data_IF_959849182271
#
_entry.id   IF_959849182271
#
_cell.length_a   1.000
_cell.length_b   1.000
_cell.length_c   1.000
_cell.angle_alpha   90.00
_cell.angle_beta   90.00
_cell.angle_gamma   90.00
#
_symmetry.space_group_name_H-M   'P 1'
#
loop_
_entity.id
_entity.type
_entity.pdbx_description
1 polymer ?
#
# COMPACT_ATOMS: atom_id res chain seq x y z
N UNK A 1 14.10 -14.30 -9.26
CA UNK A 1 13.29 -13.58 -8.27
C UNK A 1 12.60 -13.82 -8.11
N UNK A 2 11.14 -14.66 -7.00
CA UNK A 2 10.03 -14.33 -6.75
C UNK A 2 9.47 -13.27 -5.78
N UNK A 3 8.82 -12.63 -6.55
CA UNK A 3 7.87 -11.52 -5.54
C UNK A 3 6.83 -12.39 -4.66
N UNK A 4 7.02 -11.95 -3.38
CA UNK A 4 6.37 -12.79 -2.67
C UNK A 4 4.68 -12.05 -2.98
N UNK A 5 3.64 -13.06 -3.25
CA UNK A 5 2.34 -12.46 -3.64
C UNK A 5 1.43 -12.36 -1.82
N UNK A 6 1.05 -10.77 -1.76
CA UNK A 6 0.96 -10.56 -0.42
C UNK A 6 -0.65 -11.52 -0.56
N UNK A 7 -0.74 -12.24 0.44
CA UNK A 7 -2.38 -12.72 0.50
C UNK A 7 -2.84 -12.72 2.39
N UNK A 8 -4.02 -12.70 2.23
CA UNK A 8 -4.05 -12.58 3.82
C UNK A 8 -3.90 -13.98 4.59
N UNK A 9 -3.78 -15.44 3.79
CA UNK A 9 -2.89 -16.26 4.53
C UNK A 9 -1.08 -15.88 5.06
N UNK A 10 -0.83 -14.89 4.48
CA UNK A 10 0.42 -14.36 5.06
C UNK A 10 0.56 -14.01 6.47
N UNK A 11 -0.20 -12.54 6.35
CA UNK A 11 -0.90 -12.60 7.53
C UNK A 11 -1.42 -13.26 9.01
N UNK A 12 -2.53 -14.25 8.10
CA UNK A 12 -2.71 -15.44 8.92
C UNK A 12 -1.43 -15.97 9.70
N UNK A 13 -0.57 -16.52 8.85
CA UNK A 13 0.67 -17.11 9.55
C UNK A 13 1.33 -15.99 10.15
N UNK A 14 2.03 -15.15 9.78
CA UNK A 14 2.86 -14.28 10.98
C UNK A 14 1.64 -13.74 12.59
N UNK A 15 0.67 -13.68 11.98
CA UNK A 15 0.16 -13.50 13.80
C UNK A 15 0.10 -14.58 14.56
N UNK A 16 0.02 -15.96 14.08
CA UNK A 16 0.20 -17.34 14.74
C UNK A 16 1.99 -17.13 15.26
N UNK A 17 2.90 -17.01 14.63
CA UNK A 17 3.87 -16.58 14.58
C UNK A 17 4.36 -15.60 16.04
N UNK A 18 3.86 -14.52 16.13
CA UNK A 18 3.81 -13.29 16.91
C UNK A 18 2.90 -14.20 18.46
N UNK A 19 2.09 -15.02 17.86
CA UNK A 19 1.60 -15.43 19.15
C UNK A 19 2.40 -16.47 20.08
N UNK A 20 2.99 -17.09 19.50
CA UNK A 20 4.02 -18.31 19.58
C UNK A 20 5.42 -17.25 20.18
N UNK A 21 5.88 -16.43 19.60
CA UNK A 21 6.80 -15.31 20.43
C UNK A 21 6.35 -14.55 21.78
N UNK A 22 4.90 -14.50 21.53
CA UNK A 22 4.41 -13.94 22.48
C UNK A 22 4.73 -11.92 22.41
N UNK A 23 4.79 -11.39 21.35
CA UNK A 23 4.93 -10.53 20.99
C UNK A 23 3.26 -9.62 20.86
N UNK A 24 2.58 -9.42 21.83
CA UNK A 24 1.37 -9.23 21.68
C UNK A 24 1.41 -7.66 20.76
N UNK A 25 1.72 -7.14 20.95
CA UNK A 25 1.49 -5.63 20.04
C UNK A 25 1.66 -5.89 18.57
N UNK A 26 2.37 -6.82 18.38
CA UNK A 26 2.60 -7.25 16.20
C UNK A 26 1.58 -8.39 16.64
N UNK A 27 1.32 -9.08 17.23
CA UNK A 27 0.01 -10.33 17.05
C UNK A 27 -1.48 -9.18 16.95
N UNK A 28 -1.37 -7.99 17.47
CA UNK A 28 -2.85 -7.51 17.55
C UNK A 28 -2.97 -6.63 16.26
N UNK A 29 -1.74 -5.96 16.05
CA UNK A 29 -1.69 -4.51 14.63
C UNK A 29 -2.14 -5.94 13.49
N UNK A 30 -1.45 -7.05 13.33
CA UNK A 30 -1.47 -8.07 12.31
C UNK A 30 -3.21 -8.02 12.77
N UNK A 31 -3.68 -8.78 13.78
CA UNK A 31 -4.76 -9.15 13.02
C UNK A 31 -5.91 -7.66 13.18
N UNK A 32 -5.79 -6.47 13.47
CA UNK A 32 -6.37 -5.70 13.21
C UNK A 32 -6.16 -5.30 11.34
N UNK A 33 -5.10 -5.91 10.71
CA UNK A 33 -5.20 -5.78 9.09
C UNK A 33 -5.88 -7.48 8.48
N UNK A 34 -5.76 -8.08 9.37
CA UNK A 34 -6.65 -9.44 8.54
C UNK A 34 -7.78 -8.95 8.86
N UNK A 35 -8.62 -8.29 9.97
CA UNK A 35 -10.05 -8.13 10.16
C UNK A 35 -10.42 -6.58 8.79
N UNK A 36 -9.49 -6.14 8.36
CA UNK A 36 -9.61 -4.98 7.78
C UNK A 36 -9.73 -5.99 6.48
N UNK A 37 -9.34 -6.14 5.69
CA UNK A 37 -8.89 -7.10 4.89
C UNK A 37 -10.29 -8.16 4.13
N UNK A 38 -10.72 -8.65 5.33
CA UNK A 38 -11.62 -9.40 5.65
C UNK A 38 -12.98 -8.54 5.32
N UNK A 39 -12.97 -7.75 5.98
CA UNK A 39 -14.08 -6.53 5.63
C UNK A 39 -13.96 -6.23 4.49
N UNK A 40 -13.05 -6.27 3.73
CA UNK A 40 -13.24 -5.33 2.57
C UNK A 40 -13.35 -6.68 1.76
N UNK A 41 -12.95 -7.73 2.02
CA UNK A 41 -13.46 -8.63 0.61
C UNK A 41 -14.84 -9.13 0.95
N UNK A 42 -15.50 -9.32 2.14
CA UNK A 42 -16.79 -9.69 2.16
C UNK A 42 -17.95 -7.83 1.69
N UNK A 43 -17.25 -6.74 2.08
CA UNK A 43 -18.15 -6.06 0.99
C UNK A 43 -18.32 -5.87 -0.21
N UNK A 44 -16.89 -6.27 -1.28
CA UNK A 44 -16.79 -6.68 -1.91
C UNK A 44 -16.96 -8.19 -2.89
N UNK A 45 -17.53 -8.91 -2.00
CA UNK A 45 -18.05 -10.17 -2.64
C UNK A 45 -17.24 -11.03 -2.91
N UNK A 46 -15.85 -11.19 -2.31
CA UNK A 46 -15.08 -11.72 -2.77
C UNK A 46 -14.16 -12.31 -1.86
N UNK A 47 -15.04 -12.85 -0.51
CA UNK A 47 -14.66 -13.39 0.79
C UNK A 47 -14.07 -14.54 0.82
N UNK A 48 -14.31 -15.04 -0.23
CA UNK A 48 -13.29 -16.66 -0.07
C UNK A 48 -12.45 -16.24 -0.58
N UNK A 49 -12.09 -15.45 -1.64
CA UNK A 49 -10.39 -14.94 -2.59
C UNK A 49 -10.41 -13.61 -3.23
N UNK A 50 -9.98 -12.99 -1.70
CA UNK A 50 -9.43 -11.86 -1.28
C UNK A 50 -8.31 -11.54 -2.96
N UNK A 51 -8.59 -10.81 -3.93
CA UNK A 51 -7.03 -10.25 -4.58
C UNK A 51 -6.18 -9.64 -3.82
N UNK A 52 -4.40 -10.24 -4.15
CA UNK A 52 -3.67 -9.00 -3.80
C UNK A 52 -3.65 -7.48 -3.67
N UNK A 53 -4.28 -7.19 -4.87
CA UNK A 53 -4.67 -5.99 -5.20
C UNK A 53 -5.61 -5.09 -3.77
N UNK A 54 -6.46 -5.41 -3.85
CA UNK A 54 -7.40 -5.48 -2.62
C UNK A 54 -6.63 -5.66 -1.12
N UNK A 55 -5.68 -6.77 -0.96
CA UNK A 55 -5.14 -6.66 0.26
C UNK A 55 -4.05 -5.40 0.38
N UNK A 56 -3.02 -5.87 -0.60
CA UNK A 56 -2.19 -4.35 -0.90
C UNK A 56 -3.27 -2.90 -0.65
N UNK A 57 -4.30 -2.84 -1.45
CA UNK A 57 -5.45 -1.25 -1.04
C UNK A 57 -5.77 -1.19 0.29
N UNK A 58 -5.84 -2.22 0.67
CA UNK A 58 -6.26 -2.12 2.57
C UNK A 58 -5.63 -1.86 3.22
N UNK A 59 -4.06 -2.46 2.95
CA UNK A 59 -3.22 -1.87 3.64
C UNK A 59 -2.55 -0.88 3.74
N UNK A 60 -2.42 -0.46 2.60
CA UNK A 60 -2.52 1.32 2.47
C UNK A 60 -3.15 2.12 3.16
N UNK A 61 -4.86 1.98 3.00
CA UNK A 61 -5.56 2.89 3.75
C UNK A 61 -5.61 2.73 5.21
N UNK A 62 -4.99 1.41 5.61
CA UNK A 62 -4.92 1.69 7.79
C UNK A 62 -3.52 2.40 7.44
N UNK A 63 -2.36 2.24 7.07
CA UNK A 63 -1.16 3.19 7.31
C UNK A 63 -1.67 4.45 7.21
N UNK A 64 -2.20 5.01 6.35
CA UNK A 64 -2.82 6.22 6.29
C UNK A 64 -3.71 6.44 7.33
N UNK A 65 -4.70 5.94 7.69
CA UNK A 65 -5.40 6.23 8.89
C UNK A 65 -4.73 6.10 10.06
N UNK A 66 -3.56 5.53 10.39
CA UNK A 66 -2.31 5.22 11.46
C UNK A 66 -1.68 6.31 11.57
N UNK A 67 -1.37 7.29 10.66
CA UNK A 67 -0.21 8.12 10.64
C UNK A 67 -1.25 9.10 10.65
N UNK A 68 -2.59 9.20 10.85
CA UNK A 68 -3.50 10.63 10.54
C UNK A 68 -4.17 10.52 12.23
N UNK A 69 -3.81 8.95 13.06
CA UNK A 69 -4.20 9.18 14.42
C UNK A 69 -2.74 9.78 15.09
N UNK A 70 -1.66 9.38 14.49
CA UNK A 70 -0.59 9.49 15.35
C UNK A 70 0.13 11.48 15.42
N UNK A 71 -0.69 12.08 13.74
CA UNK A 71 -0.65 13.51 13.89
C UNK A 71 -1.64 14.10 14.42
N UNK A 72 -2.45 13.54 14.83
CA UNK A 72 -4.00 14.26 15.45
C UNK A 72 -3.77 14.13 16.83
N UNK A 73 -2.88 12.97 17.37
CA UNK A 73 -2.69 12.79 18.78
C UNK A 73 -2.22 13.94 19.45
N UNK A 74 -2.98 13.69 21.29
CA UNK A 74 -2.09 14.76 21.52
C UNK A 74 -0.30 14.44 22.14
N UNK A 75 0.24 15.44 21.88
CA UNK A 75 1.51 15.28 22.34
C UNK A 75 2.12 15.01 23.68
N UNK A 76 1.26 15.21 24.53
CA UNK A 76 1.64 14.79 25.65
C UNK A 76 1.24 13.62 26.34
N UNK A 77 0.78 12.20 25.15
CA UNK A 77 0.02 10.85 24.72
C UNK A 77 1.00 10.52 24.72
N UNK A 78 2.34 10.34 25.46
CA UNK A 78 3.44 9.69 24.50
C UNK A 78 3.07 8.07 24.80
N UNK A 79 2.61 7.46 25.60
CA UNK A 79 1.92 6.39 25.47
C UNK A 79 0.68 5.71 24.32
N UNK A 80 0.23 6.63 23.88
CA UNK A 80 -0.75 6.22 22.55
C UNK A 80 0.31 6.68 21.50
N UNK A 81 1.18 7.07 21.13
CA UNK A 81 2.02 7.80 19.97
C UNK A 81 2.86 7.14 20.11
N UNK A 82 3.35 5.84 20.78
CA UNK A 82 4.29 4.53 20.89
C UNK A 82 3.40 3.53 20.45
N UNK A 83 2.17 3.34 20.75
CA UNK A 83 1.33 2.43 20.13
C UNK A 83 0.95 2.53 18.87
N UNK A 84 0.29 3.84 18.25
CA UNK A 84 0.45 3.77 17.03
C UNK A 84 1.50 3.93 16.15
N UNK A 85 3.03 4.22 16.35
CA UNK A 85 3.47 4.50 16.24
C UNK A 85 4.51 2.59 15.76
N UNK A 86 4.26 1.65 16.82
CA UNK A 86 4.15 0.62 16.88
C UNK A 86 3.31 -0.36 15.65
N UNK A 87 2.08 0.25 16.10
CA UNK A 87 1.06 -0.48 14.77
C UNK A 87 1.08 -0.10 13.22
N UNK A 88 1.68 1.09 12.81
CA UNK A 88 2.59 1.40 12.02
C UNK A 88 3.38 0.80 11.12
N UNK A 89 4.53 0.74 11.97
CA UNK A 89 5.91 0.18 11.72
C UNK A 89 5.38 -1.27 11.21
N UNK A 90 4.41 -1.99 11.48
CA UNK A 90 4.12 -3.07 11.53
C UNK A 90 3.34 -3.32 10.00
N UNK A 91 2.32 -2.24 10.37
CA UNK A 91 1.31 -2.17 9.15
C UNK A 91 2.58 -2.23 7.20
N UNK A 92 3.58 -0.99 8.14
CA UNK A 92 4.45 -0.86 6.84
C UNK A 92 5.43 -1.49 6.07
N UNK A 93 6.01 -3.07 7.22
CA UNK A 93 6.42 -3.70 6.78
C UNK A 93 5.64 -4.89 5.75
N UNK A 94 4.35 -4.82 5.63
CA UNK A 94 3.31 -5.60 4.65
C UNK A 94 3.17 -4.22 3.82
N UNK A 95 3.59 -3.32 3.55
CA UNK A 95 2.83 -2.15 2.54
C UNK A 95 3.76 -2.65 1.39
N UNK A 96 2.73 -2.75 0.11
CA UNK A 96 3.75 -2.66 -1.29
C UNK A 96 4.80 -1.79 -1.31
N UNK A 97 5.78 -2.07 -1.61
CA UNK A 97 6.84 -0.91 -1.70
C UNK A 97 6.51 -0.47 -3.10
N UNK A 98 6.15 1.23 -3.07
CA UNK A 98 5.94 2.00 -4.27
C UNK A 98 6.94 2.25 -5.34
N UNK A 99 6.91 2.51 -6.14
CA UNK A 99 8.13 2.60 -6.99
C UNK A 99 8.22 4.45 -6.70
N UNK A 100 9.36 4.60 -6.87
CA UNK A 100 10.68 5.91 -6.33
C UNK A 100 9.78 6.92 -7.98
N UNK A 101 9.67 8.28 -7.69
CA UNK A 101 9.51 8.79 -8.83
C UNK A 101 10.28 8.60 -10.19
N UNK A 102 11.56 8.48 -9.86
CA UNK A 102 13.09 8.33 -10.58
C UNK A 102 12.81 6.92 -11.43
N UNK A 103 12.22 5.82 -10.48
CA UNK A 103 11.96 4.43 -11.48
C UNK A 103 10.76 4.52 -11.99
N UNK A 104 9.58 5.53 -11.90
CA UNK A 104 8.46 5.64 -12.25
C UNK A 104 9.24 6.19 -14.05
N UNK A 105 9.48 7.45 -13.93
CA UNK A 105 10.18 7.96 -15.04
C UNK A 105 11.12 7.02 -15.80
N UNK A 106 11.68 6.58 -15.00
CA UNK A 106 12.35 5.76 -15.97
C UNK A 106 11.85 4.66 -16.72
N UNK A 107 11.05 3.90 -16.54
CA UNK A 107 9.80 2.68 -16.55
C UNK A 107 9.20 3.41 -18.12
N UNK A 108 8.83 4.59 -17.51
CA UNK A 108 8.07 5.86 -18.83
C UNK A 108 8.73 5.77 -20.25
N UNK A 109 9.71 6.14 -19.73
CA UNK A 109 10.41 6.47 -20.65
C UNK A 109 10.82 5.21 -21.72
N UNK A 110 11.08 3.99 -21.10
CA UNK A 110 11.71 2.76 -21.40
C UNK A 110 10.01 2.13 -22.33
N UNK A 111 9.40 1.93 -21.62
CA UNK A 111 8.04 1.49 -22.34
C UNK A 111 6.56 2.22 -22.77
N UNK A 112 7.09 3.40 -22.82
CA UNK A 112 5.44 4.23 -22.97
C UNK A 112 6.18 5.25 -23.63
N UNK A 113 7.72 5.09 -24.33
CA UNK A 113 7.82 6.54 -25.39
C UNK A 113 7.08 6.84 -25.96
N UNK A 114 6.47 5.69 -27.04
CA UNK A 114 5.22 5.92 -27.86
C UNK A 114 3.99 7.40 -27.40
N UNK A 115 3.49 6.62 -26.42
CA UNK A 115 2.71 7.23 -25.91
C UNK A 115 3.00 8.77 -25.77
N UNK A 116 4.45 9.23 -24.70
CA UNK A 116 4.37 10.20 -24.10
C UNK A 116 5.16 11.20 -24.94
N UNK A 117 5.20 10.70 -26.10
CA UNK A 117 5.48 11.67 -27.47
C UNK A 117 4.42 12.15 -27.99
N UNK A 118 3.16 11.84 -27.56
CA UNK A 118 2.16 12.51 -27.93
C UNK A 118 2.14 13.85 -27.67
N UNK A 119 2.16 14.00 -26.37
CA UNK A 119 2.11 15.39 -25.16
C UNK A 119 1.27 15.82 -24.94
N UNK A 120 0.11 14.27 -25.00
CA UNK A 120 -1.15 14.25 -24.57
C UNK A 120 -1.39 13.87 -23.09
N UNK A 121 -1.46 14.54 -22.60
CA UNK A 121 -1.53 14.22 -20.81
C UNK A 121 -2.43 12.84 -20.58
N UNK A 122 -4.11 13.50 -21.03
CA UNK A 122 -5.27 12.53 -20.86
C UNK A 122 -4.88 11.22 -21.63
N UNK A 123 -4.46 11.12 -22.71
CA UNK A 123 -4.29 10.00 -23.16
C UNK A 123 -3.17 8.97 -22.49
N UNK A 124 -2.49 9.60 -22.15
CA UNK A 124 -0.79 9.19 -21.45
C UNK A 124 -1.43 8.86 -20.13
N UNK A 125 -1.66 9.17 -19.15
CA UNK A 125 -2.67 8.87 -18.05
C UNK A 125 -3.51 7.95 -18.25
N UNK A 126 -4.59 7.59 -19.64
CA UNK A 126 -5.34 7.00 -19.29
C UNK A 126 -4.55 5.75 -20.11
N UNK A 127 -3.32 5.55 -20.87
CA UNK A 127 -2.61 4.32 -20.82
C UNK A 127 -1.83 3.67 -19.25
N UNK A 128 -0.96 4.61 -18.79
CA UNK A 128 -0.21 4.17 -17.91
C UNK A 128 -0.54 3.92 -16.48
N UNK A 129 -1.50 4.98 -16.16
CA UNK A 129 -2.67 4.23 -14.66
C UNK A 129 -2.80 2.56 -14.31
N UNK A 130 -3.39 2.33 -15.47
CA UNK A 130 -3.56 0.75 -15.55
C UNK A 130 -2.46 -0.05 -15.06
N UNK A 131 -1.24 0.29 -15.70
CA UNK A 131 -0.23 -0.19 -15.70
C UNK A 131 0.74 -0.26 -14.57
N UNK A 132 0.77 0.91 -13.86
CA UNK A 132 1.16 0.94 -12.17
C UNK A 132 0.37 1.28 -10.85
N UNK A 133 -1.02 0.87 -12.02
CA UNK A 133 -1.88 0.52 -10.45
C UNK A 133 -1.65 -0.14 -9.55
N UNK A 134 -1.47 -0.26 -7.95
CA UNK A 134 -0.75 -0.88 -6.87
C UNK A 134 0.48 -0.72 -6.87
N UNK A 135 1.76 -0.24 -8.32
CA UNK A 135 2.96 -0.25 -8.43
C UNK A 135 3.53 0.92 -8.06
N UNK A 136 2.62 2.23 -8.20
CA UNK A 136 3.37 3.58 -8.21
C UNK A 136 2.19 4.58 -7.60
N UNK A 137 2.21 5.60 -6.92
CA UNK A 137 1.30 6.52 -6.30
C UNK A 137 0.38 7.67 -7.44
N UNK A 138 -0.87 7.73 -7.58
CA UNK A 138 -1.18 7.93 -8.85
C UNK A 138 -0.71 9.87 -8.85
N UNK A 139 -0.33 10.42 -7.82
CA UNK A 139 -0.04 11.57 -7.66
C UNK A 139 1.81 11.77 -7.84
N UNK A 140 2.70 10.90 -8.15
CA UNK A 140 4.14 10.97 -7.94
C UNK A 140 4.25 10.34 -9.75
N UNK A 141 2.86 9.38 -10.54
CA UNK A 141 2.63 9.67 -11.99
C UNK A 141 2.03 10.57 -12.49
N UNK A 142 0.70 11.33 -12.10
CA UNK A 142 0.62 12.52 -12.66
C UNK A 142 1.84 13.45 -12.46
N UNK A 143 2.80 13.77 -11.79
CA UNK A 143 3.34 14.80 -11.52
C UNK A 143 4.30 14.51 -12.66
N UNK A 144 4.54 13.44 -12.91
CA UNK A 144 5.96 12.47 -13.88
C UNK A 144 5.64 13.01 -15.36
N UNK A 145 4.18 12.54 -15.26
CA UNK A 145 3.71 12.79 -16.68
C UNK A 145 3.75 14.24 -17.06
N UNK A 146 3.09 14.84 -16.47
CA UNK A 146 3.03 15.98 -16.28
C UNK A 146 4.56 17.12 -17.07
N UNK A 147 5.52 16.86 -16.11
CA UNK A 147 6.88 17.32 -16.73
C UNK A 147 6.99 16.71 -17.98
N UNK A 148 6.79 15.84 -18.08
CA UNK A 148 7.43 14.78 -19.28
C UNK A 148 6.94 15.78 -20.47
N UNK A 149 4.98 15.79 -20.37
CA UNK A 149 4.20 16.64 -21.26
C UNK A 149 4.78 17.90 -21.72
N UNK A 150 5.89 18.91 -20.68
CA UNK A 150 6.54 20.61 -21.05
C UNK A 150 7.13 20.14 -21.94
#
# INVERSE_FOLDING_TARGET
YRRQTMDIKVLQKDMIAAMKARDKARKESISALIQAVKKAGIDAGCRDDIPEEMVNKVILKELKTVKEQIDSCPADRTDLIEEYQARYDVFNEYAPKLMSAEEVEAELKEKFADVIATKNKGQIMKTVMPAFKGRADGKVINQIVAKMCQ
#
